data_IF_485997565030
#
_entry.id   IF_485997565030
#
_cell.length_a   1.000
_cell.length_b   1.000
_cell.length_c   1.000
_cell.angle_alpha   90.00
_cell.angle_beta   90.00
_cell.angle_gamma   90.00
#
_symmetry.space_group_name_H-M   'P 1'
#
loop_
_entity.id
_entity.type
_entity.pdbx_description
1 polymer ?
#
# COMPACT_ATOMS: atom_id res chain seq x y z
N UNK A 1 20.14 -30.24 -19.74
CA UNK A 1 19.56 -29.36 -18.56
C UNK A 1 19.86 -27.94 -18.67
N UNK A 2 19.06 -27.35 -19.71
CA UNK A 2 19.18 -25.86 -20.04
C UNK A 2 19.37 -24.62 -18.62
N UNK A 3 20.61 -24.31 -18.34
CA UNK A 3 20.57 -23.49 -16.96
C UNK A 3 19.70 -21.77 -17.30
N UNK A 4 19.42 -21.56 -18.26
CA UNK A 4 17.73 -20.89 -18.75
C UNK A 4 16.79 -21.00 -18.63
N UNK A 5 16.21 -22.42 -18.48
CA UNK A 5 15.12 -23.06 -18.22
C UNK A 5 14.65 -23.41 -16.71
N UNK A 6 16.29 -23.35 -16.56
CA UNK A 6 16.15 -23.96 -14.78
C UNK A 6 16.05 -22.29 -14.11
N UNK A 7 16.55 -21.41 -14.61
CA UNK A 7 16.71 -20.23 -13.86
C UNK A 7 14.90 -19.39 -13.68
N UNK A 8 14.41 -19.51 -15.41
CA UNK A 8 12.85 -19.38 -15.52
C UNK A 8 11.88 -20.33 -14.43
N UNK A 9 12.73 -21.55 -14.09
CA UNK A 9 11.47 -22.12 -13.30
C UNK A 9 11.89 -22.00 -12.18
N UNK A 10 12.38 -21.46 -11.51
CA UNK A 10 13.15 -21.22 -10.41
C UNK A 10 12.30 -19.49 -10.11
N UNK A 11 12.28 -18.51 -10.94
CA UNK A 11 11.46 -17.31 -11.34
C UNK A 11 9.48 -17.81 -11.03
N UNK A 12 9.29 -18.43 -12.16
CA UNK A 12 7.78 -19.14 -12.09
C UNK A 12 7.79 -19.62 -10.68
N UNK A 13 8.90 -20.35 -9.92
CA UNK A 13 8.16 -20.89 -8.61
C UNK A 13 8.06 -19.73 -7.51
N UNK A 14 9.11 -18.88 -7.90
CA UNK A 14 9.29 -17.59 -6.64
C UNK A 14 7.97 -16.92 -7.27
N UNK A 15 7.75 -16.60 -8.17
CA UNK A 15 6.22 -16.29 -8.55
C UNK A 15 5.04 -16.48 -8.20
N UNK A 16 4.96 -18.15 -8.11
CA UNK A 16 3.72 -18.93 -7.99
C UNK A 16 3.50 -18.44 -6.32
N UNK A 17 4.67 -18.52 -6.02
CA UNK A 17 4.20 -19.26 -4.08
C UNK A 17 4.59 -18.19 -3.12
N UNK A 18 4.34 -16.60 -3.59
CA UNK A 18 4.30 -15.71 -2.58
C UNK A 18 2.36 -15.89 -2.20
N UNK A 19 2.10 -16.67 -1.34
CA UNK A 19 1.02 -16.94 -0.55
C UNK A 19 0.58 -15.35 0.08
N UNK A 20 -0.76 -15.16 -0.32
CA UNK A 20 -1.47 -14.06 0.25
C UNK A 20 -1.49 -13.56 1.79
N UNK A 21 -1.20 -14.39 2.62
CA UNK A 21 -1.23 -14.29 3.81
C UNK A 21 0.57 -13.78 4.46
N UNK A 22 1.52 -13.75 3.39
CA UNK A 22 3.28 -13.71 3.37
C UNK A 22 2.70 -12.09 2.81
N UNK A 23 2.30 -11.94 2.31
CA UNK A 23 1.57 -10.41 1.58
C UNK A 23 1.18 -9.76 2.81
N UNK A 24 0.18 -9.91 3.17
CA UNK A 24 -0.45 -9.45 4.70
C UNK A 24 0.52 -8.96 5.46
N UNK A 25 1.42 -10.24 6.15
CA UNK A 25 2.06 -10.52 6.69
C UNK A 25 3.28 -9.33 6.66
N UNK A 26 4.08 -8.81 5.46
CA UNK A 26 4.86 -8.22 5.11
C UNK A 26 4.80 -6.83 5.30
N UNK A 27 2.89 -6.76 4.68
CA UNK A 27 2.03 -5.55 4.60
C UNK A 27 2.10 -4.89 6.15
N UNK A 28 1.35 -5.10 6.94
CA UNK A 28 1.82 -5.46 8.19
C UNK A 28 2.80 -4.87 9.16
N UNK A 29 4.21 -5.74 8.67
CA UNK A 29 5.51 -4.79 8.98
C UNK A 29 5.68 -4.25 9.02
N UNK A 30 5.22 -3.47 7.57
CA UNK A 30 6.21 -2.13 6.71
C UNK A 30 4.77 -0.68 7.57
N UNK A 31 3.31 -1.35 7.59
CA UNK A 31 2.67 -0.48 8.40
C UNK A 31 2.74 0.45 9.96
N UNK A 32 3.44 -0.84 10.32
CA UNK A 32 3.82 -0.63 11.67
C UNK A 32 5.05 0.31 11.84
N UNK A 33 6.05 -0.30 10.93
CA UNK A 33 7.17 0.95 11.03
C UNK A 33 7.47 2.06 10.13
N UNK A 34 6.24 2.01 8.91
CA UNK A 34 6.28 3.41 8.45
C UNK A 34 5.16 4.19 9.70
N UNK A 35 4.76 3.84 10.30
CA UNK A 35 3.72 4.50 11.30
C UNK A 35 4.61 4.90 12.98
N UNK A 36 5.62 4.03 12.88
CA UNK A 36 6.56 4.34 13.90
C UNK A 36 7.47 5.14 13.69
N UNK A 37 8.21 5.50 12.45
CA UNK A 37 8.73 6.76 11.45
C UNK A 37 7.76 8.03 12.05
N UNK A 38 6.46 8.14 12.00
CA UNK A 38 5.61 9.28 11.34
C UNK A 38 5.16 9.15 12.69
N UNK A 39 5.42 8.79 13.25
CA UNK A 39 4.48 9.23 14.73
C UNK A 39 5.46 10.35 15.89
N UNK A 40 6.69 10.51 15.17
CA UNK A 40 7.49 11.38 15.46
C UNK A 40 7.24 12.66 14.65
N UNK A 41 6.69 12.85 13.89
CA UNK A 41 6.11 14.27 13.12
C UNK A 41 4.38 14.40 13.30
N UNK A 42 3.99 13.57 13.58
CA UNK A 42 2.23 13.86 13.43
C UNK A 42 2.19 12.35 14.94
N UNK A 43 2.48 13.27 16.28
CA UNK A 43 2.19 12.60 18.10
C UNK A 43 0.14 12.43 17.60
N UNK A 44 -0.14 13.37 16.93
CA UNK A 44 -1.74 13.44 17.07
C UNK A 44 -2.57 12.29 16.38
N UNK A 45 -2.10 11.21 15.59
CA UNK A 45 -2.37 10.17 14.56
C UNK A 45 -2.29 9.34 15.49
N UNK A 46 -3.59 8.22 16.00
CA UNK A 46 -3.51 7.19 16.31
C UNK A 46 -2.85 6.43 15.57
N UNK A 47 -2.82 4.99 15.96
CA UNK A 47 -2.47 3.86 15.80
C UNK A 47 -3.81 3.40 14.61
N UNK A 48 -5.12 3.49 15.23
CA UNK A 48 -6.20 3.17 14.38
C UNK A 48 -6.10 3.86 13.43
N UNK A 49 -6.04 5.21 13.67
CA UNK A 49 -6.04 6.50 12.55
C UNK A 49 -5.21 6.06 11.38
N UNK A 50 -4.33 5.66 11.67
CA UNK A 50 -2.95 5.18 11.01
C UNK A 50 -3.82 3.60 10.10
N UNK A 51 -3.99 2.78 10.55
CA UNK A 51 -4.67 1.48 9.97
C UNK A 51 -6.09 1.88 9.36
N UNK A 52 -6.42 2.92 9.43
CA UNK A 52 -7.99 3.42 8.68
C UNK A 52 -7.34 3.56 6.81
N UNK A 53 -6.06 4.60 7.24
CA UNK A 53 -5.51 5.57 6.10
C UNK A 53 -4.52 4.35 5.32
N UNK A 54 -4.37 3.39 5.91
CA UNK A 54 -3.39 2.11 5.32
C UNK A 54 -4.31 0.97 4.50
N UNK A 55 -5.37 1.09 5.54
CA UNK A 55 -6.52 0.19 4.74
C UNK A 55 -6.88 0.43 3.74
N UNK A 56 -7.65 1.83 3.61
CA UNK A 56 -7.94 3.02 2.45
C UNK A 56 -7.18 2.67 1.45
N UNK A 57 -6.02 2.99 1.55
CA UNK A 57 -4.57 2.47 0.50
C UNK A 57 -4.95 1.75 -0.04
N UNK A 58 -4.69 0.91 0.48
CA UNK A 58 -4.72 -1.13 -0.14
C UNK A 58 -6.06 -1.09 -0.87
N UNK A 59 -6.91 -0.62 0.15
CA UNK A 59 -8.13 -0.64 -1.13
C UNK A 59 -8.23 -0.10 -2.60
N UNK A 60 -7.84 1.13 -1.84
CA UNK A 60 -7.73 2.19 -3.57
C UNK A 60 -6.44 1.67 -4.42
N UNK A 61 -5.61 1.63 -3.76
CA UNK A 61 -4.58 0.73 -5.35
C UNK A 61 -5.03 0.00 -5.66
N UNK A 62 -5.90 -1.61 -5.35
CA UNK A 62 -6.27 -2.31 -6.11
C UNK A 62 -7.48 -1.25 -7.16
N UNK A 63 -7.90 -0.67 -6.63
CA UNK A 63 -8.89 -0.16 -8.20
C UNK A 63 -8.00 0.94 -9.18
N UNK A 64 -7.29 1.42 -8.99
CA UNK A 64 -6.18 2.75 -8.84
C UNK A 64 -5.04 2.08 -9.69
N UNK A 65 -4.44 1.04 -9.73
CA UNK A 65 -3.07 0.23 -10.21
C UNK A 65 -2.01 0.88 -10.08
N UNK A 66 -1.42 1.78 -9.02
CA UNK A 66 -0.77 2.45 -8.32
C UNK A 66 -0.72 3.65 -9.01
N UNK A 67 -1.80 4.24 -10.10
CA UNK A 67 -1.51 5.44 -10.79
C UNK A 67 -2.38 6.79 -10.12
N UNK A 68 -1.68 7.30 -9.29
CA UNK A 68 -1.98 8.60 -8.52
C UNK A 68 -2.02 9.28 -9.34
N UNK A 69 -2.94 9.98 -9.84
CA UNK A 69 -2.92 11.62 -11.09
C UNK A 69 -3.96 12.30 -9.98
N UNK A 70 -3.85 13.91 -10.69
CA UNK A 70 -4.47 14.80 -9.42
C UNK A 70 -6.05 14.26 -9.51
N UNK A 71 -6.52 13.96 -10.57
CA UNK A 71 -7.91 13.94 -10.58
C UNK A 71 -8.27 12.37 -9.63
N UNK A 72 -7.24 11.45 -9.73
CA UNK A 72 -7.36 10.67 -8.60
C UNK A 72 -7.50 10.59 -7.07
N UNK A 73 -6.37 11.66 -6.66
CA UNK A 73 -6.20 11.97 -5.68
C UNK A 73 -7.28 13.02 -5.14
N UNK A 74 -8.26 13.70 -6.01
CA UNK A 74 -9.04 14.32 -5.44
C UNK A 74 -10.08 13.89 -5.23
N UNK A 75 -10.34 12.34 -5.79
CA UNK A 75 -11.54 11.55 -6.10
C UNK A 75 -11.35 11.05 -4.24
N UNK A 76 -9.90 10.45 -3.98
CA UNK A 76 -9.28 9.85 -2.81
C UNK A 76 -9.64 10.95 -1.31
N UNK A 77 -9.79 12.57 -2.17
CA UNK A 77 -10.20 13.11 -0.88
C UNK A 77 -10.84 13.12 -0.15
N UNK A 78 -11.79 13.12 -1.36
CA UNK A 78 -13.61 13.25 -1.37
C UNK A 78 -14.07 12.19 -0.33
N UNK A 79 -13.83 10.99 -0.98
CA UNK A 79 -13.72 9.73 -0.51
C UNK A 79 -13.34 9.62 0.74
N UNK A 80 -12.04 9.84 1.30
CA UNK A 80 -11.43 9.85 2.10
C UNK A 80 -12.55 10.77 3.42
N UNK A 81 -12.69 12.02 3.12
CA UNK A 81 -13.72 12.80 4.12
C UNK A 81 -14.75 12.45 4.64
N UNK A 82 -15.67 11.23 3.58
CA UNK A 82 -17.06 10.53 4.17
C UNK A 82 -16.39 9.00 4.97
N UNK A 83 -15.54 8.83 4.93
CA UNK A 83 -14.95 7.49 5.73
C UNK A 83 -14.36 7.91 6.97
N UNK A 84 -13.45 8.78 6.91
CA UNK A 84 -12.44 9.29 8.19
C UNK A 84 -13.13 9.67 9.33
N UNK A 85 -14.72 10.52 9.14
CA UNK A 85 -15.69 10.76 10.12
C UNK A 85 -14.86 11.99 10.49
N UNK A 86 -15.54 11.97 11.95
CA UNK A 86 -14.75 13.17 12.77
C UNK A 86 -13.09 12.92 13.55
N UNK A 87 -13.48 11.98 13.83
CA UNK A 87 -11.91 10.78 14.18
C UNK A 87 -10.79 10.98 13.69
N UNK A 88 -10.74 10.43 12.17
CA UNK A 88 -9.85 10.11 11.37
C UNK A 88 -8.70 11.44 11.42
N UNK A 89 -7.58 10.87 10.44
CA UNK A 89 -6.59 12.25 10.15
C UNK A 89 -6.92 13.38 9.24
N UNK A 90 -6.09 14.41 8.85
CA UNK A 90 -6.75 15.49 7.61
C UNK A 90 -6.50 14.33 6.25
N UNK A 91 -6.89 15.01 5.68
CA UNK A 91 -6.34 14.46 4.36
C UNK A 91 -4.93 14.70 4.00
N UNK A 92 -4.18 15.66 4.10
CA UNK A 92 -2.90 15.70 3.58
C UNK A 92 -2.27 14.82 4.71
N UNK A 93 -2.18 14.43 6.24
CA UNK A 93 -1.74 13.55 6.77
C UNK A 93 -1.75 11.82 6.13
N UNK A 94 -3.25 11.57 6.10
CA UNK A 94 -4.02 10.50 5.09
C UNK A 94 -2.96 10.35 3.69
N UNK A 95 -3.63 11.27 2.83
CA UNK A 95 -2.34 11.43 1.54
C UNK A 95 -1.05 10.85 1.58
N UNK A 96 -0.49 11.19 2.75
CA UNK A 96 0.67 10.73 3.35
C UNK A 96 0.97 9.55 3.12
N UNK A 97 0.10 9.22 4.24
CA UNK A 97 0.60 7.63 4.44
C UNK A 97 -0.39 6.84 3.26
N UNK A 98 -0.92 7.11 2.55
CA UNK A 98 -1.87 6.46 1.38
C UNK A 98 -0.37 6.10 0.27
N UNK A 99 0.26 7.37 0.09
CA UNK A 99 1.63 7.56 -0.92
C UNK A 99 2.24 6.51 -0.42
N UNK A 100 3.03 5.98 0.67
CA UNK A 100 3.71 5.62 1.14
C UNK A 100 3.22 3.76 0.78
N UNK A 101 2.17 3.99 1.37
CA UNK A 101 1.88 2.74 1.58
C UNK A 101 1.29 1.87 -0.36
N UNK A 102 1.05 2.66 -1.54
CA UNK A 102 1.43 2.76 -2.17
C UNK A 102 2.49 2.36 -2.89
N UNK A 103 3.25 3.63 -2.82
CA UNK A 103 4.93 2.64 -2.78
C UNK A 103 5.19 1.38 -2.88
N UNK A 104 4.74 1.40 -1.21
CA UNK A 104 5.58 -0.21 -0.84
C UNK A 104 5.07 -1.09 -1.66
N UNK A 105 3.08 -1.18 -1.70
CA UNK A 105 2.73 -2.10 -3.17
C UNK A 105 2.96 -2.46 -4.29
N UNK A 106 3.28 -1.19 -5.03
CA UNK A 106 4.66 -1.06 -6.30
C UNK A 106 5.38 -1.95 -6.22
N UNK A 107 6.32 -1.89 -5.42
CA UNK A 107 7.14 -2.36 -5.00
C UNK A 107 7.30 -4.25 -4.56
N UNK A 108 6.09 -3.93 -4.36
CA UNK A 108 5.28 -5.55 -3.36
C UNK A 108 4.26 -6.51 -4.10
N UNK A 109 3.84 -6.17 -5.12
CA UNK A 109 3.02 -6.24 -5.84
C UNK A 109 3.20 -6.91 -7.11
N UNK A 110 3.81 -8.25 -7.60
CA UNK A 110 4.51 -8.66 -8.64
C UNK A 110 3.19 -8.68 -10.08
N UNK A 111 2.05 -7.79 -9.73
CA UNK A 111 0.88 -7.95 -10.47
C UNK A 111 1.00 -6.83 -11.53
N UNK A 112 1.00 -5.96 -10.55
CA UNK A 112 0.64 -4.32 -10.74
C UNK A 112 2.57 -3.76 -11.68
N UNK A 113 3.46 -4.74 -11.38
CA UNK A 113 4.83 -4.25 -12.06
C UNK A 113 4.62 -4.98 -13.27
N UNK A 114 3.29 -5.43 -13.89
CA UNK A 114 3.83 -6.02 -15.41
C UNK A 114 2.61 -5.27 -16.59
N UNK A 115 1.87 -4.40 -15.88
CA UNK A 115 1.32 -3.93 -16.41
C UNK A 115 1.81 -2.51 -17.46
N UNK A 116 3.17 -2.52 -17.65
CA UNK A 116 3.71 -1.26 -17.95
C UNK A 116 4.83 -1.70 -18.88
#
# INVERSE_FOLDING_TARGET
MDPHLYHAHLDTLRQVSRSPVLQDDEFAAFMAYDYGRRRRLHPDVGWEDACRAYAFAAASYAEHAGALDLDTELRLEDHWDRLRGEAGPDWPVARTLLREAWRWLDEHDPVAARAH
#
